data_IF_962923090464
#
_entry.id   IF_962923090464
#
_cell.length_a   1.000
_cell.length_b   1.000
_cell.length_c   1.000
_cell.angle_alpha   90.00
_cell.angle_beta   90.00
_cell.angle_gamma   90.00
#
_symmetry.space_group_name_H-M   'P 1'
#
loop_
_entity.id
_entity.type
_entity.pdbx_description
1 polymer ?
#
# COMPACT_ATOMS: atom_id res chain seq x y z
N UNK A 1 -4.26 12.80 -102.90
CA UNK A 1 -2.30 12.00 -103.04
C UNK A 1 -1.57 12.60 -102.17
N UNK A 2 -0.95 11.50 -100.87
CA UNK A 2 0.20 11.91 -99.99
C UNK A 2 -0.08 12.67 -98.76
N UNK A 3 -0.77 12.29 -97.65
CA UNK A 3 -0.72 12.54 -96.34
C UNK A 3 -0.28 11.46 -95.53
N UNK A 4 1.64 12.18 -94.98
CA UNK A 4 2.33 11.72 -94.58
C UNK A 4 2.58 13.12 -93.44
N UNK A 5 2.44 12.53 -91.83
CA UNK A 5 2.77 13.36 -90.79
C UNK A 5 1.99 13.16 -89.38
N UNK A 6 2.24 12.27 -88.90
CA UNK A 6 2.79 12.10 -87.43
C UNK A 6 2.26 13.30 -86.92
N UNK A 7 1.30 12.23 -85.91
CA UNK A 7 0.45 12.67 -84.58
C UNK A 7 1.70 13.46 -83.53
N UNK A 8 1.34 14.38 -83.02
CA UNK A 8 1.82 15.09 -82.10
C UNK A 8 1.63 14.02 -80.65
N UNK A 9 2.88 14.05 -79.79
CA UNK A 9 3.31 13.54 -78.30
C UNK A 9 3.61 14.48 -77.94
N UNK A 10 3.01 15.28 -77.03
CA UNK A 10 3.40 16.01 -76.19
C UNK A 10 3.86 15.21 -74.81
N UNK A 11 4.72 15.64 -74.27
CA UNK A 11 5.91 15.33 -73.04
C UNK A 11 5.54 15.53 -72.08
N UNK A 12 6.19 14.73 -70.93
CA UNK A 12 6.31 14.88 -69.72
C UNK A 12 7.35 14.66 -69.06
N UNK A 13 8.78 15.73 -69.37
CA UNK A 13 10.22 15.90 -68.47
C UNK A 13 9.74 15.52 -67.17
N UNK A 14 10.37 14.10 -66.22
CA UNK A 14 10.22 14.03 -65.02
C UNK A 14 11.10 14.74 -64.50
N UNK A 15 11.31 15.82 -63.57
CA UNK A 15 11.85 16.55 -62.73
C UNK A 15 11.60 15.50 -61.02
N UNK A 16 12.41 15.33 -61.00
CA UNK A 16 13.47 14.46 -59.68
C UNK A 16 13.34 15.71 -58.70
N UNK A 17 12.43 16.18 -57.79
CA UNK A 17 12.36 16.91 -56.59
C UNK A 17 13.23 16.30 -55.61
N UNK A 18 14.42 16.14 -54.77
CA UNK A 18 14.22 15.66 -53.53
C UNK A 18 14.47 16.60 -52.88
N UNK A 19 13.07 16.43 -52.11
CA UNK A 19 12.53 17.00 -51.20
C UNK A 19 13.16 16.84 -49.70
N UNK A 20 14.44 17.25 -49.04
CA UNK A 20 14.90 16.94 -47.70
C UNK A 20 13.59 17.18 -46.87
N UNK A 21 13.00 15.95 -46.18
CA UNK A 21 12.24 16.07 -45.41
C UNK A 21 12.95 16.94 -43.78
N UNK A 22 12.83 18.34 -43.59
CA UNK A 22 13.40 18.81 -42.38
C UNK A 22 12.55 17.96 -41.23
N UNK A 23 12.84 17.29 -40.44
CA UNK A 23 11.76 17.09 -38.88
C UNK A 23 11.51 18.34 -38.09
N UNK A 24 10.25 18.72 -38.62
CA UNK A 24 9.47 19.36 -37.72
C UNK A 24 9.70 19.11 -36.48
N UNK A 25 10.39 19.97 -35.33
CA UNK A 25 10.55 19.48 -34.00
C UNK A 25 8.48 19.65 -33.22
N UNK A 26 8.05 18.12 -32.93
CA UNK A 26 6.97 18.26 -32.67
C UNK A 26 7.09 18.90 -30.92
N UNK A 27 6.77 19.74 -31.28
CA UNK A 27 6.27 20.42 -29.38
C UNK A 27 6.08 19.24 -28.81
N UNK A 28 7.46 18.79 -27.76
CA UNK A 28 7.70 18.11 -26.77
C UNK A 28 6.23 18.09 -25.75
N UNK A 29 5.58 17.26 -25.42
CA UNK A 29 4.40 17.10 -24.70
C UNK A 29 5.43 17.26 -23.52
N UNK A 30 4.68 18.55 -22.54
CA UNK A 30 5.07 18.66 -21.09
C UNK A 30 6.67 19.00 -20.32
N UNK A 31 7.07 20.30 -20.08
CA UNK A 31 8.24 20.37 -19.41
C UNK A 31 8.33 19.44 -18.15
N UNK A 32 9.57 18.12 -17.88
CA UNK A 32 9.52 18.34 -17.18
C UNK A 32 10.16 18.75 -15.77
N UNK A 33 9.38 19.34 -14.69
CA UNK A 33 9.85 19.53 -14.21
C UNK A 33 10.65 18.64 -12.98
N UNK A 34 12.28 19.23 -13.26
CA UNK A 34 13.15 17.97 -13.03
C UNK A 34 13.13 17.88 -11.60
N UNK A 35 13.05 16.59 -11.00
CA UNK A 35 13.32 16.56 -9.62
C UNK A 35 14.51 15.77 -9.12
N UNK A 36 15.04 17.43 -8.45
CA UNK A 36 16.48 17.51 -8.33
C UNK A 36 16.98 16.40 -7.43
N UNK A 37 16.93 15.21 -7.29
CA UNK A 37 16.73 14.44 -5.56
C UNK A 37 18.08 13.35 -6.37
N UNK A 38 19.03 12.32 -5.86
CA UNK A 38 19.43 11.48 -5.69
C UNK A 38 18.69 10.38 -5.93
N UNK A 39 18.51 9.17 -6.96
CA UNK A 39 17.25 8.19 -6.48
C UNK A 39 18.00 7.46 -5.31
N UNK A 40 17.05 6.69 -4.87
CA UNK A 40 17.55 5.34 -4.26
C UNK A 40 17.41 4.31 -4.74
N UNK A 41 18.38 3.17 -4.29
CA UNK A 41 18.76 1.75 -4.36
C UNK A 41 18.27 1.47 -2.92
N UNK A 42 16.81 0.72 -3.52
CA UNK A 42 16.03 0.04 -2.25
C UNK A 42 17.00 -1.71 -2.51
N UNK A 43 17.38 -1.76 -1.30
CA UNK A 43 18.42 -3.22 -0.77
C UNK A 43 17.21 -4.05 -0.64
N UNK A 44 16.80 -4.76 -1.79
CA UNK A 44 15.78 -5.94 -1.63
C UNK A 44 16.54 -7.28 -2.12
N UNK A 45 15.98 -8.44 -1.28
CA UNK A 45 16.15 -9.79 -1.70
C UNK A 45 16.18 -9.82 -3.26
N UNK A 46 16.80 -11.00 -3.98
CA UNK A 46 17.06 -11.49 -5.57
C UNK A 46 15.71 -11.25 -5.61
N UNK A 47 14.94 -12.61 -4.64
CA UNK A 47 13.84 -12.68 -4.68
C UNK A 47 12.79 -12.20 -5.21
N UNK A 48 12.51 -11.15 -4.46
CA UNK A 48 11.86 -9.75 -4.73
C UNK A 48 11.64 -9.45 -5.95
N UNK A 49 12.98 -9.16 -6.46
CA UNK A 49 13.04 -8.36 -8.11
C UNK A 49 12.74 -9.69 -9.35
N UNK A 50 12.97 -10.84 -8.93
CA UNK A 50 12.21 -12.29 -9.84
C UNK A 50 11.20 -12.41 -9.73
N UNK A 51 10.14 -12.61 -8.33
CA UNK A 51 9.20 -12.72 -7.88
C UNK A 51 7.61 -11.37 -8.22
N UNK A 52 8.08 -10.34 -7.83
CA UNK A 52 6.99 -9.51 -7.62
C UNK A 52 7.46 -8.49 -8.59
N UNK A 53 8.91 -8.02 -8.87
CA UNK A 53 9.67 -6.70 -9.15
C UNK A 53 9.08 -5.47 -8.13
N UNK A 54 10.10 -4.46 -8.35
CA UNK A 54 9.58 -3.03 -8.00
C UNK A 54 8.69 -2.28 -8.80
N UNK A 55 7.04 -2.25 -8.58
CA UNK A 55 6.23 -1.51 -9.25
C UNK A 55 7.03 -0.11 -9.94
N UNK A 56 6.31 0.19 -10.43
CA UNK A 56 6.77 1.89 -11.27
C UNK A 56 6.25 3.17 -10.24
N UNK A 57 7.42 4.17 -9.55
CA UNK A 57 7.30 5.00 -9.07
C UNK A 57 6.15 5.87 -10.30
N UNK A 58 5.43 6.92 -9.20
CA UNK A 58 4.72 7.73 -9.94
C UNK A 58 5.58 8.80 -10.34
N UNK A 59 5.52 9.11 -12.18
CA UNK A 59 6.10 10.15 -12.11
C UNK A 59 6.59 11.35 -11.77
N UNK A 60 5.75 11.89 -11.05
CA UNK A 60 5.30 13.14 -10.61
C UNK A 60 5.60 13.34 -8.56
N UNK A 61 6.25 11.63 -8.52
CA UNK A 61 6.77 11.40 -6.84
C UNK A 61 8.16 10.27 -7.18
N UNK A 62 9.10 10.60 -7.59
CA UNK A 62 10.22 9.38 -8.05
C UNK A 62 10.53 9.20 -6.67
N UNK A 63 11.12 7.98 -6.40
CA UNK A 63 11.75 7.95 -4.98
C UNK A 63 13.22 8.36 -4.99
N UNK A 64 13.21 9.12 -4.05
CA UNK A 64 14.49 9.99 -3.65
C UNK A 64 15.50 10.11 -2.30
N UNK A 65 16.58 10.19 -2.50
CA UNK A 65 17.13 9.74 -0.91
C UNK A 65 16.75 10.96 -0.16
N UNK A 66 17.29 12.08 -0.58
CA UNK A 66 16.22 13.61 0.09
C UNK A 66 14.54 13.32 0.62
N UNK A 67 14.02 13.15 -0.58
CA UNK A 67 12.82 12.99 -0.78
C UNK A 67 12.09 11.76 0.75
N UNK A 68 12.89 10.46 0.23
CA UNK A 68 12.47 9.44 2.05
C UNK A 68 12.96 10.07 3.02
N UNK A 69 14.45 10.95 3.08
CA UNK A 69 14.56 11.57 4.91
C UNK A 69 13.79 12.78 5.24
N UNK A 70 13.45 13.55 3.95
CA UNK A 70 12.38 14.20 3.96
C UNK A 70 10.80 13.67 5.06
N UNK A 71 10.59 12.96 4.47
CA UNK A 71 9.55 11.75 4.43
C UNK A 71 9.15 11.58 5.95
N UNK A 72 10.61 10.84 6.14
CA UNK A 72 11.09 9.95 7.76
C UNK A 72 10.60 11.06 8.52
N UNK A 73 11.05 12.31 8.43
CA UNK A 73 11.22 13.53 9.18
C UNK A 73 9.45 13.97 9.28
N UNK A 74 8.79 13.67 8.93
CA UNK A 74 7.50 14.17 8.51
C UNK A 74 6.69 13.32 8.93
N UNK A 75 6.68 12.05 9.08
CA UNK A 75 6.27 10.85 9.27
C UNK A 75 6.17 10.94 11.07
N UNK A 76 7.28 11.17 11.80
CA UNK A 76 7.48 11.99 13.08
C UNK A 76 6.84 13.17 13.43
N UNK A 77 6.43 14.26 12.48
CA UNK A 77 6.35 15.29 12.74
C UNK A 77 5.00 15.67 13.04
N UNK A 78 5.36 16.51 14.95
CA UNK A 78 3.89 16.45 15.14
C UNK A 78 3.36 17.97 14.75
N UNK A 79 4.11 18.76 14.54
CA UNK A 79 3.56 20.41 13.80
C UNK A 79 2.69 19.89 12.60
N UNK A 80 2.40 18.49 12.28
CA UNK A 80 1.25 18.45 11.38
C UNK A 80 -0.32 18.23 12.02
N UNK A 81 -0.12 18.02 13.22
CA UNK A 81 -0.97 17.60 14.43
C UNK A 81 -1.12 19.35 14.84
N UNK A 82 -2.74 19.77 15.05
CA UNK A 82 -3.52 21.11 15.58
C UNK A 82 -2.68 21.64 17.37
N UNK A 83 -2.37 20.41 17.71
CA UNK A 83 -1.92 20.89 19.22
C UNK A 83 -0.50 20.59 19.30
N UNK A 84 0.68 20.19 18.09
CA UNK A 84 1.84 19.69 18.24
C UNK A 84 2.02 18.47 19.12
N UNK A 85 0.75 17.37 19.12
CA UNK A 85 0.80 16.09 20.07
C UNK A 85 0.93 15.20 19.17
N UNK A 86 0.67 14.81 18.45
CA UNK A 86 0.58 13.74 17.15
C UNK A 86 1.21 13.96 15.71
N UNK A 87 1.53 12.51 15.88
CA UNK A 87 2.32 12.30 14.50
C UNK A 87 1.60 11.26 13.77
N UNK A 88 1.84 10.98 12.68
CA UNK A 88 1.67 9.73 11.67
C UNK A 88 2.24 8.08 12.69
N UNK A 89 3.58 8.58 13.37
CA UNK A 89 4.14 7.58 14.25
C UNK A 89 3.66 7.19 15.52
N UNK A 90 2.52 8.20 15.59
CA UNK A 90 1.88 8.48 17.08
C UNK A 90 0.84 7.04 17.13
N UNK A 91 0.07 6.64 16.14
CA UNK A 91 -0.99 5.51 15.55
C UNK A 91 -0.11 4.21 14.70
N UNK A 92 1.12 4.76 13.83
CA UNK A 92 1.62 3.96 13.57
C UNK A 92 2.74 3.70 13.97
N UNK A 93 3.06 2.47 14.94
CA UNK A 93 3.84 2.39 16.11
C UNK A 93 4.95 1.25 15.32
N UNK A 94 6.25 1.23 15.10
CA UNK A 94 7.21 0.18 14.33
C UNK A 94 7.29 -0.99 14.93
N UNK A 95 7.24 -1.16 16.32
CA UNK A 95 7.44 -2.45 16.83
C UNK A 95 6.16 -3.26 16.52
N UNK A 96 4.86 -2.90 16.38
CA UNK A 96 3.66 -3.25 15.83
C UNK A 96 3.73 -3.01 14.32
N UNK A 97 4.89 -3.15 13.30
CA UNK A 97 4.35 -3.25 12.08
C UNK A 97 3.92 -1.55 11.66
N UNK A 98 4.25 -0.72 12.47
CA UNK A 98 3.60 0.63 11.34
C UNK A 98 1.94 0.69 11.83
N UNK A 99 1.50 -0.55 12.72
CA UNK A 99 -0.04 -0.28 13.42
C UNK A 99 0.07 0.29 14.71
N UNK A 100 -1.67 0.57 14.97
CA UNK A 100 -1.77 1.01 16.12
C UNK A 100 -2.49 -0.29 17.35
N UNK A 101 -1.75 -0.83 18.48
CA UNK A 101 -1.51 -1.56 19.46
C UNK A 101 -3.07 -1.44 19.79
N UNK A 102 -3.44 -0.37 20.35
CA UNK A 102 -5.09 -0.13 20.43
C UNK A 102 -6.17 -0.50 19.54
N UNK A 103 -6.89 -1.01 20.16
CA UNK A 103 -8.19 -1.38 19.01
C UNK A 103 -8.61 -0.18 17.85
N UNK A 104 -8.68 1.34 18.79
CA UNK A 104 -8.88 2.31 18.09
C UNK A 104 -7.87 3.44 18.38
N UNK A 105 -7.51 3.96 17.60
CA UNK A 105 -6.06 4.85 17.19
C UNK A 105 -7.03 5.94 18.17
N UNK A 106 -6.67 6.93 19.12
CA UNK A 106 -6.66 8.06 19.94
C UNK A 106 -6.58 9.53 19.31
N UNK A 107 -7.24 10.45 18.67
CA UNK A 107 -7.23 11.31 18.46
C UNK A 107 -6.67 12.53 19.83
N UNK A 108 -5.79 13.65 18.47
CA UNK A 108 -5.53 14.80 19.49
C UNK A 108 -6.75 15.57 20.45
N UNK A 109 -7.48 14.93 20.85
CA UNK A 109 -8.64 15.45 21.73
C UNK A 109 -9.30 14.25 22.34
N UNK A 110 -8.94 13.53 22.45
CA UNK A 110 -9.33 12.05 22.90
C UNK A 110 -10.24 11.43 22.45
N UNK A 111 -10.66 11.60 21.26
CA UNK A 111 -11.86 10.66 19.93
C UNK A 111 -11.30 9.63 20.08
N UNK A 112 -11.59 8.46 20.22
CA UNK A 112 -11.29 7.09 19.14
C UNK A 112 -11.69 7.34 17.68
N UNK A 113 -10.89 6.65 17.03
CA UNK A 113 -11.34 6.35 15.67
C UNK A 113 -12.90 5.51 15.83
N UNK A 114 -13.01 5.00 14.46
CA UNK A 114 -14.39 3.74 13.62
C UNK A 114 -13.59 2.32 13.28
N UNK A 115 -12.53 2.67 13.24
CA UNK A 115 -11.46 1.70 12.40
C UNK A 115 -9.86 1.45 13.22
N UNK A 116 -10.10 0.38 12.95
CA UNK A 116 -8.22 -0.03 13.42
C UNK A 116 -7.64 0.40 12.64
N UNK A 117 -6.46 0.82 13.11
CA UNK A 117 -5.13 1.44 11.93
C UNK A 117 -4.75 0.57 11.27
N UNK A 118 -4.40 0.36 10.24
CA UNK A 118 -3.88 -0.44 9.15
C UNK A 118 -2.52 -0.26 9.18
N UNK A 119 -1.85 -1.63 9.11
CA UNK A 119 -0.32 -1.58 9.70
C UNK A 119 0.25 -0.79 7.92
N UNK A 120 1.85 -0.22 7.98
CA UNK A 120 1.87 0.79 7.38
C UNK A 120 3.08 -0.49 6.62
N UNK A 121 2.75 -1.15 6.14
CA UNK A 121 4.24 -2.24 5.47
C UNK A 121 3.49 -2.66 3.76
N UNK A 122 4.89 -2.68 3.31
CA UNK A 122 4.81 -3.01 1.69
C UNK A 122 4.41 -2.72 0.90
N UNK A 123 3.86 -1.03 1.22
CA UNK A 123 2.39 -0.30 0.43
C UNK A 123 2.64 -0.11 -1.28
N UNK A 124 4.44 0.19 -1.34
CA UNK A 124 4.71 -0.20 -2.91
C UNK A 124 3.94 -0.52 -4.10
N UNK A 125 3.27 -1.85 -3.19
CA UNK A 125 2.75 -2.80 -4.14
C UNK A 125 0.92 -2.75 -4.15
N UNK A 126 0.89 -1.78 -3.59
CA UNK A 126 -0.81 -1.26 -2.75
C UNK A 126 -1.62 -0.42 -3.91
N UNK A 127 -2.70 -1.16 -4.49
CA UNK A 127 -3.42 -0.19 -5.38
C UNK A 127 -4.86 0.73 -4.55
N UNK A 128 -5.12 0.66 -3.87
CA UNK A 128 -5.87 1.46 -2.65
C UNK A 128 -5.67 1.27 -1.46
N UNK A 129 -5.80 2.14 -0.84
CA UNK A 129 -5.77 2.30 1.12
C UNK A 129 -6.99 2.60 1.81
N UNK A 130 -6.82 2.75 2.95
CA UNK A 130 -7.92 2.14 3.67
C UNK A 130 -8.39 0.91 3.70
N UNK A 131 -9.46 0.78 4.70
CA UNK A 131 -10.09 -0.61 5.55
C UNK A 131 -11.22 -1.00 3.88
N UNK A 132 -11.80 0.79 3.50
CA UNK A 132 -13.14 1.04 2.36
C UNK A 132 -12.67 1.52 1.00
N UNK A 133 -11.05 1.25 0.85
CA UNK A 133 -10.30 1.77 -0.51
C UNK A 133 -10.82 3.21 -0.79
N UNK A 134 -11.35 3.87 -0.12
CA UNK A 134 -11.60 5.32 -0.67
C UNK A 134 -10.15 5.98 -0.72
N UNK A 135 -8.99 6.09 -1.14
CA UNK A 135 -7.90 6.27 -1.99
C UNK A 135 -6.99 5.57 -3.02
N UNK A 136 -6.54 5.70 -4.06
CA UNK A 136 -6.16 4.48 -4.82
C UNK A 136 -4.48 5.37 -5.09
N UNK A 137 -4.07 6.51 -4.61
CA UNK A 137 -2.57 6.54 -4.27
C UNK A 137 -2.08 7.23 -2.56
N UNK A 138 -0.94 6.52 -1.99
CA UNK A 138 0.14 7.14 -1.02
C UNK A 138 -0.26 8.55 -0.38
N UNK A 139 -0.12 9.12 -1.30
CA UNK A 139 -0.04 10.88 -1.25
C UNK A 139 -1.28 11.12 -0.67
N UNK A 140 -2.47 10.49 -1.08
CA UNK A 140 -3.97 10.85 -1.05
C UNK A 140 -3.90 10.17 -0.01
N UNK A 141 -3.63 9.32 0.80
CA UNK A 141 -4.30 8.17 1.50
C UNK A 141 -3.51 9.61 3.04
N UNK A 142 -2.37 9.98 2.98
CA UNK A 142 -1.32 10.96 3.87
C UNK A 142 -1.88 12.32 3.91
N UNK A 143 -3.07 12.76 3.07
CA UNK A 143 -3.39 14.10 3.21
C UNK A 143 -4.40 13.98 4.34
N UNK A 144 -5.23 12.59 4.61
CA UNK A 144 -6.16 12.37 5.10
C UNK A 144 -6.12 12.68 6.56
N UNK A 145 -5.77 11.96 7.28
CA UNK A 145 -5.09 11.83 8.71
C UNK A 145 -5.18 13.40 8.96
N UNK A 146 -4.42 14.41 8.41
CA UNK A 146 -4.28 15.81 8.80
C UNK A 146 -5.36 16.11 9.08
N UNK A 147 -6.20 16.80 8.09
CA UNK A 147 -7.70 17.28 8.18
C UNK A 147 -8.46 16.44 8.88
N UNK A 148 -8.77 15.27 9.24
CA UNK A 148 -9.16 14.54 10.39
C UNK A 148 -9.96 14.90 11.55
N UNK A 149 -11.03 15.16 12.05
CA UNK A 149 -11.45 16.25 13.22
C UNK A 149 -11.25 14.87 14.29
N UNK A 150 -11.33 13.43 13.70
CA UNK A 150 -11.09 12.67 14.99
C UNK A 150 -9.87 12.18 15.13
N UNK A 151 -8.69 12.46 14.44
CA UNK A 151 -7.27 12.49 14.17
C UNK A 151 -6.39 13.53 14.66
N UNK A 152 -5.91 13.84 13.54
CA UNK A 152 -4.91 15.08 13.66
C UNK A 152 -5.50 16.78 13.89
N UNK A 153 -6.52 17.10 13.69
CA UNK A 153 -7.43 17.67 13.47
C UNK A 153 -6.94 19.24 12.96
N UNK A 154 -6.09 18.92 12.37
CA UNK A 154 -5.51 20.40 11.47
C UNK A 154 -5.92 21.15 9.96
N UNK A 155 -5.27 21.91 9.89
CA UNK A 155 -5.73 22.07 8.54
C UNK A 155 -4.44 22.72 7.49
N UNK A 156 -4.36 22.34 6.59
CA UNK A 156 -3.18 22.00 5.25
C UNK A 156 -2.68 23.40 5.32
N UNK A 157 -3.09 24.59 5.31
CA UNK A 157 -2.67 25.84 4.89
C UNK A 157 -2.18 26.76 7.01
N UNK A 158 -2.68 25.89 7.95
CA UNK A 158 -2.11 26.12 9.07
C UNK A 158 -0.65 25.07 9.42
N UNK A 159 -0.59 24.01 8.67
CA UNK A 159 0.43 22.93 9.03
C UNK A 159 1.35 23.48 7.61
N UNK A 160 1.21 24.13 6.20
CA UNK A 160 1.94 24.91 5.57
C UNK A 160 2.68 25.74 6.38
N UNK A 161 2.17 26.95 6.84
CA UNK A 161 2.94 27.90 7.67
C UNK A 161 3.58 27.34 8.48
N UNK A 162 3.00 26.39 9.46
CA UNK A 162 4.44 25.85 10.35
C UNK A 162 5.45 25.44 10.01
N UNK A 163 5.55 24.45 9.06
CA UNK A 163 6.65 24.13 8.49
C UNK A 163 7.54 25.34 7.85
N UNK A 164 6.87 26.36 7.00
CA UNK A 164 7.48 27.16 6.30
C UNK A 164 8.38 28.09 7.22
N UNK A 165 7.64 28.49 8.62
CA UNK A 165 8.48 29.25 9.64
C UNK A 165 9.37 28.02 10.42
N UNK A 166 9.57 27.24 10.01
CA UNK A 166 10.61 25.91 11.13
C UNK A 166 12.13 26.32 10.48
N UNK A 167 13.16 26.22 11.27
CA UNK A 167 14.29 26.76 10.55
C UNK A 167 14.93 25.56 9.83
N UNK A 168 14.40 24.35 9.69
CA UNK A 168 14.68 23.53 9.10
C UNK A 168 14.07 23.00 7.66
N UNK A 169 12.98 23.07 7.66
CA UNK A 169 12.05 22.47 6.72
C UNK A 169 12.48 23.00 5.51
N UNK A 170 12.44 24.72 5.10
CA UNK A 170 12.67 24.93 3.64
C UNK A 170 13.91 24.28 3.36
N UNK A 171 14.87 24.80 3.81
CA UNK A 171 16.11 23.73 3.20
C UNK A 171 16.22 22.15 2.88
N UNK A 172 15.25 21.55 3.83
CA UNK A 172 14.92 19.93 3.38
C UNK A 172 13.84 20.02 2.21
N UNK A 173 12.84 20.99 1.91
CA UNK A 173 12.51 20.74 0.53
C UNK A 173 13.17 21.44 -0.38
N UNK A 174 13.70 22.19 -0.40
CA UNK A 174 14.67 22.41 -1.47
C UNK A 174 15.78 21.52 -1.87
N UNK A 175 16.31 20.43 -0.81
CA UNK A 175 17.07 19.29 -1.19
C UNK A 175 16.54 18.29 -2.31
N UNK A 176 14.97 17.98 -1.09
CA UNK A 176 13.76 17.17 -1.83
C UNK A 176 13.28 17.78 -3.20
N UNK A 177 12.74 18.71 -3.67
CA UNK A 177 11.82 19.13 -4.60
C UNK A 177 12.25 20.09 -5.29
N UNK A 178 13.53 20.88 -4.93
CA UNK A 178 14.14 21.93 -5.75
C UNK A 178 13.65 23.15 -5.45
N UNK A 179 13.04 23.25 -4.45
CA UNK A 179 11.87 24.72 -4.04
C UNK A 179 11.87 24.39 -2.23
N UNK A 180 12.11 25.39 -1.44
CA UNK A 180 12.10 26.04 -0.43
C UNK A 180 10.70 26.32 0.27
N UNK A 181 10.11 26.41 -0.67
CA UNK A 181 8.48 27.07 -0.70
C UNK A 181 7.85 25.97 -0.68
N UNK A 182 6.96 25.86 0.48
CA UNK A 182 6.12 24.16 1.17
C UNK A 182 4.48 24.37 0.75
N UNK A 183 3.95 23.36 0.23
CA UNK A 183 2.94 22.96 0.35
C UNK A 183 2.47 21.40 1.00
N UNK A 184 0.63 21.51 1.22
CA UNK A 184 0.59 20.41 1.20
C UNK A 184 0.92 19.23 0.22
N UNK A 185 0.63 19.13 -0.78
CA UNK A 185 1.32 18.08 -1.69
C UNK A 185 3.28 17.77 -1.96
N UNK A 186 4.06 18.76 -1.50
CA UNK A 186 4.81 17.86 -1.65
C UNK A 186 5.11 17.77 0.21
N UNK A 187 4.50 17.71 0.77
CA UNK A 187 4.78 16.80 2.45
C UNK A 187 4.14 15.47 1.79
N UNK A 188 2.98 15.39 1.90
CA UNK A 188 2.26 14.20 1.50
C UNK A 188 3.08 13.62 0.51
N UNK A 189 3.80 14.06 -0.62
CA UNK A 189 4.94 13.26 -1.19
C UNK A 189 5.97 12.97 -0.89
N UNK A 190 6.84 13.78 0.23
CA UNK A 190 7.86 13.14 0.63
C UNK A 190 7.38 12.09 2.14
N UNK A 191 6.33 11.93 2.85
CA UNK A 191 5.97 10.81 3.22
C UNK A 191 5.41 9.68 2.59
N UNK A 192 4.95 9.97 1.36
CA UNK A 192 4.37 8.46 0.77
C UNK A 192 6.12 7.99 0.28
N UNK A 193 6.96 8.86 0.03
CA UNK A 193 8.01 8.58 -0.42
C UNK A 193 8.88 7.40 0.70
N UNK A 194 8.42 7.84 1.85
CA UNK A 194 9.14 7.38 3.06
C UNK A 194 8.22 6.05 3.56
N UNK A 195 7.49 6.31 3.53
CA UNK A 195 6.56 4.85 3.41
C UNK A 195 6.06 3.68 2.05
N UNK A 196 7.18 4.29 1.06
CA UNK A 196 7.56 2.86 -0.06
C UNK A 196 8.79 2.31 0.55
N UNK A 197 9.16 2.75 1.43
CA UNK A 197 10.38 2.47 1.56
C UNK A 197 10.26 1.35 2.96
N UNK A 198 9.10 1.28 3.80
CA UNK A 198 8.79 0.37 4.82
C UNK A 198 8.43 -0.76 4.01
N UNK A 199 10.09 -1.82 3.59
CA UNK A 199 9.38 -2.91 2.99
C UNK A 199 9.86 -3.89 4.23
N UNK A 200 9.06 -5.18 4.52
CA UNK A 200 9.23 -6.50 5.14
C UNK A 200 9.24 -7.36 3.98
N UNK A 201 10.37 -7.98 3.86
CA UNK A 201 10.34 -9.33 3.36
C UNK A 201 12.08 -10.04 3.80
N UNK A 202 12.06 -10.12 4.88
CA UNK A 202 13.13 -11.17 5.82
C UNK A 202 12.66 -12.07 6.82
N UNK A 203 11.47 -12.25 6.96
CA UNK A 203 10.20 -13.39 7.25
C UNK A 203 11.20 -14.71 7.82
N UNK A 204 11.00 -15.47 8.51
CA UNK A 204 11.09 -16.77 9.11
C UNK A 204 10.69 -17.36 7.65
N UNK A 205 9.60 -17.22 6.82
CA UNK A 205 8.81 -17.96 6.19
C UNK A 205 9.80 -17.47 4.96
N UNK A 206 9.80 -15.98 4.71
CA UNK A 206 10.91 -15.79 3.54
C UNK A 206 12.25 -16.66 3.36
N UNK A 207 12.73 -16.56 4.48
CA UNK A 207 13.87 -17.36 4.60
C UNK A 207 13.88 -18.65 4.03
N UNK A 208 12.89 -19.29 4.26
CA UNK A 208 13.01 -20.53 4.46
C UNK A 208 12.10 -21.17 2.64
N UNK A 209 11.15 -19.99 2.33
CA UNK A 209 10.65 -20.61 0.87
C UNK A 209 11.30 -19.92 0.09
N UNK A 210 11.98 -18.82 -0.25
CA UNK A 210 13.02 -18.07 -0.72
C UNK A 210 14.26 -17.89 -0.79
N UNK A 211 15.06 -17.80 0.73
CA UNK A 211 16.28 -17.95 0.81
C UNK A 211 16.92 -19.56 0.97
N UNK A 212 15.80 -20.51 1.09
CA UNK A 212 15.94 -21.92 0.74
C UNK A 212 16.75 -22.05 2.40
N UNK A 213 16.40 -21.36 3.45
CA UNK A 213 16.91 -22.09 4.72
C UNK A 213 15.73 -23.05 5.17
N UNK A 214 15.95 -24.41 5.13
CA UNK A 214 15.13 -25.55 5.24
C UNK A 214 14.94 -25.28 7.28
N UNK A 215 15.21 -24.62 8.22
CA UNK A 215 15.80 -24.43 9.31
C UNK A 215 14.71 -23.55 10.06
N UNK A 216 14.75 -22.08 8.98
CA UNK A 216 14.24 -21.35 9.21
C UNK A 216 12.53 -21.24 10.05
N UNK A 217 11.68 -22.26 9.38
CA UNK A 217 10.10 -22.95 9.93
C UNK A 217 10.87 -24.20 10.97
N UNK A 218 10.12 -24.26 12.24
CA UNK A 218 9.61 -25.78 12.35
C UNK A 218 8.50 -26.79 11.87
N UNK A 219 8.18 -27.60 12.44
CA UNK A 219 7.60 -29.00 11.36
C UNK A 219 5.89 -28.07 11.72
N UNK A 220 5.57 -27.47 12.68
CA UNK A 220 4.12 -27.02 13.03
C UNK A 220 3.67 -25.94 11.83
N UNK A 221 4.85 -25.01 11.62
CA UNK A 221 4.76 -23.53 10.92
C UNK A 221 4.81 -24.25 9.56
N UNK A 222 5.44 -25.72 8.99
CA UNK A 222 5.23 -26.02 7.78
C UNK A 222 4.07 -26.65 7.28
N UNK A 223 3.75 -27.21 8.34
CA UNK A 223 2.23 -27.76 8.19
C UNK A 223 1.02 -26.80 8.28
N UNK A 224 1.15 -25.75 9.48
CA UNK A 224 0.61 -24.32 8.90
C UNK A 224 0.59 -24.04 7.45
N UNK A 225 1.54 -23.59 6.55
CA UNK A 225 2.04 -23.33 6.06
C UNK A 225 1.28 -24.00 4.67
N UNK A 226 1.50 -25.14 4.52
CA UNK A 226 0.44 -26.13 3.82
C UNK A 226 -0.63 -26.12 4.22
N UNK A 227 -1.29 -26.05 4.76
CA UNK A 227 -2.64 -25.79 5.22
C UNK A 227 -3.05 -24.41 4.97
N UNK A 228 -2.92 -23.35 4.94
CA UNK A 228 -2.45 -21.81 4.57
C UNK A 228 -2.80 -21.44 2.39
N UNK A 229 -1.78 -22.28 1.88
CA UNK A 229 -2.16 -22.75 1.16
C UNK A 229 -2.71 -23.41 0.08
N UNK A 230 -3.83 -24.24 0.75
CA UNK A 230 -3.94 -25.13 0.54
C UNK A 230 -5.39 -25.59 1.10
N UNK A 231 -5.87 -26.43 1.74
CA UNK A 231 -7.02 -26.97 2.60
C UNK A 231 -7.45 -25.99 3.33
N UNK A 232 -7.14 -25.30 4.09
CA UNK A 232 -7.54 -23.83 4.58
C UNK A 232 -7.85 -22.47 4.05
N UNK A 233 -7.63 -23.04 2.44
CA UNK A 233 -7.85 -21.56 1.44
C UNK A 233 -7.59 -20.08 1.97
N UNK A 234 -6.59 -19.87 2.73
CA UNK A 234 -6.38 -18.74 3.00
C UNK A 234 -5.81 -18.11 1.72
N UNK A 235 -4.39 -18.36 0.81
CA UNK A 235 -4.48 -18.39 -0.12
C UNK A 235 -5.43 -17.53 -1.28
N UNK A 236 -6.31 -17.71 -1.23
CA UNK A 236 -7.67 -17.63 -2.34
C UNK A 236 -7.59 -16.10 -1.97
N UNK A 237 -7.90 -15.41 -0.85
CA UNK A 237 -7.17 -13.92 -0.67
C UNK A 237 -6.15 -13.42 -0.27
N UNK A 238 -5.39 -14.22 0.43
CA UNK A 238 -4.25 -13.69 0.62
C UNK A 238 -3.23 -13.81 -0.22
N UNK A 239 -2.55 -13.61 -1.10
CA UNK A 239 -2.31 -14.33 -2.05
C UNK A 239 -0.34 -13.97 -1.82
N UNK A 240 0.41 -15.20 -2.70
CA UNK A 240 1.50 -15.22 -2.61
C UNK A 240 2.41 -13.68 -2.53
N UNK A 241 3.52 -13.37 -1.89
CA UNK A 241 4.29 -12.42 -1.67
C UNK A 241 4.28 -11.41 -0.83
N UNK A 242 3.33 -10.48 -0.96
CA UNK A 242 2.31 -9.80 -0.15
C UNK A 242 1.61 -9.89 1.01
N UNK A 243 1.26 -11.31 0.90
CA UNK A 243 -0.10 -12.06 1.64
C UNK A 243 -1.93 -11.04 1.64
N UNK A 244 -1.57 -10.65 0.25
CA UNK A 244 -2.68 -9.68 0.02
C UNK A 244 -3.15 -9.71 -1.50
N UNK A 245 -4.37 -9.17 -1.61
CA UNK A 245 -4.96 -9.27 -3.08
C UNK A 245 -5.57 -7.47 -3.22
N UNK A 246 -5.27 -7.25 -4.50
CA UNK A 246 -5.96 -5.29 -4.57
C UNK A 246 -7.74 -5.70 -4.70
N UNK A 247 -8.40 -6.72 -4.02
CA UNK A 247 -9.65 -6.74 -4.80
C UNK A 247 -10.30 -6.37 -2.88
N UNK A 248 -11.64 -5.90 -3.13
CA UNK A 248 -12.35 -5.33 -1.92
C UNK A 248 -13.42 -6.74 -1.81
N UNK A 249 -13.75 -7.51 -0.86
CA UNK A 249 -14.29 -8.60 -0.59
C UNK A 249 -15.09 -8.72 1.25
N UNK A 250 -15.70 -9.27 0.92
CA UNK A 250 -16.36 -9.31 1.92
C UNK A 250 -16.50 -10.91 2.57
N UNK A 251 -15.91 -11.14 3.35
CA UNK A 251 -15.29 -12.42 3.92
C UNK A 251 -16.25 -13.10 4.68
N UNK A 252 -17.64 -12.73 4.71
CA UNK A 252 -18.75 -13.14 5.71
C UNK A 252 -18.54 -12.76 7.42
N UNK A 253 -18.01 -12.02 7.65
CA UNK A 253 -18.09 -10.86 8.84
C UNK A 253 -19.14 -10.77 9.66
N UNK A 254 -20.22 -10.02 9.06
CA UNK A 254 -21.61 -9.87 9.79
C UNK A 254 -22.48 -10.44 8.89
N UNK A 255 -23.27 -10.49 9.43
CA UNK A 255 -24.96 -10.72 8.90
C UNK A 255 -25.47 -9.71 8.22
N UNK A 256 -24.99 -8.77 9.02
CA UNK A 256 -25.54 -7.19 9.01
C UNK A 256 -25.01 -6.20 9.21
N UNK A 257 -23.55 -5.68 8.24
CA UNK A 257 -22.46 -5.05 8.71
C UNK A 257 -23.19 -3.34 9.02
N UNK A 258 -22.69 -3.03 10.00
CA UNK A 258 -22.92 -1.82 10.97
C UNK A 258 -21.95 -0.68 9.76
N UNK A 259 -20.77 -1.01 9.72
CA UNK A 259 -19.72 -0.42 8.70
C UNK A 259 -20.37 -0.93 7.75
N UNK A 260 -20.63 -0.08 6.10
CA UNK A 260 -21.06 -0.94 5.23
C UNK A 260 -19.43 -1.10 4.16
N UNK A 261 -18.28 -0.33 4.56
CA UNK A 261 -17.27 -0.49 3.82
C UNK A 261 -17.28 0.36 2.91
N UNK A 262 -16.59 -0.21 1.57
CA UNK A 262 -16.06 -0.02 0.52
C UNK A 262 -17.97 1.09 -0.23
N UNK A 263 -19.02 0.15 0.35
CA UNK A 263 -20.19 1.00 -0.06
C UNK A 263 -20.42 2.53 0.17
N UNK A 264 -19.46 2.76 1.27
CA UNK A 264 -19.69 4.24 1.75
C UNK A 264 -18.64 4.82 0.85
N UNK A 265 -17.78 4.86 0.02
CA UNK A 265 -17.12 5.06 -1.11
C UNK A 265 -18.04 5.42 -2.33
N UNK A 266 -18.80 3.87 -2.76
CA UNK A 266 -19.31 4.22 -4.24
C UNK A 266 -20.32 3.99 -4.21
N UNK A 267 -21.27 3.94 -3.00
CA UNK A 267 -22.84 3.88 -2.88
C UNK A 267 -23.39 2.72 -3.99
N UNK A 268 -22.51 1.77 -4.35
CA UNK A 268 -23.27 0.52 -4.91
C UNK A 268 -23.51 -0.75 -3.94
N UNK A 269 -25.25 -1.04 -3.71
CA UNK A 269 -25.37 -1.72 -3.15
C UNK A 269 -24.54 -3.06 -3.11
N UNK A 270 -23.90 -3.33 -4.04
CA UNK A 270 -22.89 -4.89 -4.55
C UNK A 270 -21.55 -4.96 -3.85
N UNK A 271 -21.38 -3.32 -2.71
CA UNK A 271 -20.25 -3.25 -2.49
C UNK A 271 -20.33 -3.20 -0.40
N UNK A 272 -21.45 -3.24 -0.21
CA UNK A 272 -21.99 -3.30 1.09
C UNK A 272 -21.51 -4.51 1.67
N UNK A 273 -20.38 -4.23 2.30
CA UNK A 273 -19.65 -5.25 3.92
C UNK A 273 -18.18 -5.97 2.71
N UNK A 274 -17.82 -4.20 1.94
CA UNK A 274 -16.68 -5.28 1.36
C UNK A 274 -15.59 -4.41 1.52
N UNK A 275 -14.27 -4.92 2.29
CA UNK A 275 -13.20 -4.18 2.58
C UNK A 275 -12.00 -4.25 1.56
N UNK A 276 -11.31 -3.44 2.02
CA UNK A 276 -9.60 -4.14 1.70
C UNK A 276 -9.03 -5.18 2.09
N UNK A 277 -8.65 -6.11 1.28
CA UNK A 277 -7.91 -7.49 1.83
C UNK A 277 -6.32 -6.95 2.73
N UNK A 278 -6.38 -6.83 3.76
CA UNK A 278 -4.79 -6.80 4.49
C UNK A 278 -3.89 -7.34 4.02
N UNK A 279 -2.88 -6.82 4.04
CA UNK A 279 -1.70 -7.85 4.45
C UNK A 279 -1.37 -8.70 5.53
N UNK A 280 -1.14 -10.01 5.89
CA UNK A 280 -0.35 -10.70 6.74
C UNK A 280 0.93 -11.15 6.49
N UNK A 281 1.69 -10.18 6.10
CA UNK A 281 2.73 -9.75 6.59
C UNK A 281 3.27 -9.13 7.84
N UNK A 282 3.79 -9.35 8.80
CA UNK A 282 3.93 -9.24 10.24
C UNK A 282 2.69 -9.34 11.46
N UNK A 283 1.28 -10.20 10.90
CA UNK A 283 -0.12 -10.46 11.28
C UNK A 283 0.53 -10.76 12.92
N UNK A 284 1.64 -11.47 12.91
CA UNK A 284 1.86 -11.47 14.36
C UNK A 284 1.70 -10.72 15.37
N UNK A 285 1.83 -9.43 14.64
CA UNK A 285 2.42 -8.33 15.78
C UNK A 285 1.10 -7.10 15.47
N UNK A 286 0.05 -7.56 14.67
CA UNK A 286 -0.85 -6.12 14.38
C UNK A 286 -1.99 -6.19 14.82
N UNK A 287 -2.48 -6.80 16.34
CA UNK A 287 -3.24 -7.11 16.69
C UNK A 287 -3.53 -6.12 17.33
N UNK A 288 -5.10 -5.66 17.60
CA UNK A 288 -6.36 -6.16 17.65
C UNK A 288 -6.80 -6.52 15.92
N UNK A 289 -7.52 -7.50 15.22
CA UNK A 289 -7.53 -7.70 14.33
C UNK A 289 -9.46 -7.46 13.89
N UNK A 290 -9.55 -7.31 12.24
CA UNK A 290 -10.40 -6.99 11.48
C UNK A 290 -10.61 -5.49 11.65
N UNK A 291 -11.20 -4.71 10.59
CA UNK A 291 -11.62 -3.07 10.32
C UNK A 291 -12.30 -2.77 12.33
N UNK A 292 -12.98 -3.44 12.69
CA UNK A 292 -13.22 -3.38 13.97
C UNK A 292 -12.77 -3.67 15.06
N UNK A 293 -11.43 -4.38 15.06
CA UNK A 293 -10.82 -4.95 16.62
C UNK A 293 -11.58 -5.79 17.15
N UNK A 294 -12.70 -6.30 16.75
CA UNK A 294 -13.21 -7.46 17.26
C UNK A 294 -12.65 -8.57 17.78
N UNK A 295 -11.52 -8.82 17.31
CA UNK A 295 -10.73 -10.30 17.77
C UNK A 295 -9.51 -9.61 17.92
N UNK A 296 -9.20 -9.87 19.70
CA UNK A 296 -8.11 -9.60 20.48
C UNK A 296 -6.48 -10.83 19.55
N UNK A 297 -6.79 -11.66 19.24
CA UNK A 297 -5.29 -12.73 18.94
C UNK A 297 -6.06 -13.78 17.57
N UNK A 298 -4.72 -14.04 17.20
CA UNK A 298 -5.35 -14.64 15.68
C UNK A 298 -5.45 -16.13 16.07
N UNK A 299 -5.70 -16.57 17.13
CA UNK A 299 -6.66 -18.05 17.54
C UNK A 299 -8.02 -17.51 16.92
N UNK A 300 -8.59 -16.24 17.93
CA UNK A 300 -10.25 -16.07 17.36
C UNK A 300 -10.01 -15.27 15.99
N UNK A 301 -9.34 -15.22 15.14
CA UNK A 301 -9.37 -14.92 13.86
C UNK A 301 -9.63 -16.25 13.48
N UNK A 302 -8.85 -17.32 13.70
CA UNK A 302 -8.77 -18.75 12.91
C UNK A 302 -9.88 -19.40 13.52
N UNK A 303 -10.48 -19.15 14.37
CA UNK A 303 -11.74 -19.81 15.03
C UNK A 303 -13.44 -19.31 14.25
N UNK A 304 -12.92 -17.66 13.96
CA UNK A 304 -13.61 -17.49 13.32
C UNK A 304 -14.03 -17.59 11.92
N UNK A 305 -12.88 -17.61 11.10
CA UNK A 305 -12.70 -18.99 9.84
C UNK A 305 -13.23 -19.94 9.77
N UNK A 306 -13.23 -21.02 10.84
CA UNK A 306 -13.10 -22.08 11.17
C UNK A 306 -14.98 -22.41 11.27
N UNK A 307 -15.33 -21.43 12.17
CA UNK A 307 -16.98 -21.83 12.61
C UNK A 307 -17.53 -21.03 12.37
N UNK A 308 -17.51 -19.42 13.01
CA UNK A 308 -18.39 -18.23 12.22
C UNK A 308 -18.56 -17.47 11.10
N UNK A 309 -17.80 -17.70 10.41
CA UNK A 309 -18.31 -17.12 8.74
C UNK A 309 -19.88 -17.01 8.86
N UNK A 310 -20.36 -16.02 8.52
CA UNK A 310 -21.95 -15.90 8.13
C UNK A 310 -22.13 -16.21 6.77
N UNK A 311 -22.24 -17.35 6.48
CA UNK A 311 -22.77 -17.75 5.02
C UNK A 311 -23.80 -16.59 4.25
N UNK A 312 -24.62 -16.37 4.77
CA UNK A 312 -25.82 -15.41 4.40
C UNK A 312 -25.38 -13.69 4.28
N UNK A 313 -24.48 -13.60 4.72
CA UNK A 313 -23.60 -11.98 4.97
C UNK A 313 -23.61 -11.42 2.98
N UNK A 314 -24.35 -10.07 3.48
CA UNK A 314 -24.59 -9.82 1.93
C UNK A 314 -23.33 -9.33 1.52
N UNK A 315 -23.78 -9.81 0.01
CA UNK A 315 -22.35 -9.68 -1.73
C UNK A 315 -20.92 -10.75 -1.07
N UNK A 316 -21.25 -11.67 -0.10
CA UNK A 316 -20.27 -12.49 0.08
C UNK A 316 -19.33 -13.14 -0.78
N UNK A 317 -17.96 -12.76 -0.66
CA UNK A 317 -17.12 -13.00 -1.84
C UNK A 317 -17.22 -14.47 -2.28
N UNK A 318 -16.92 -14.93 -3.79
CA UNK A 318 -16.92 -16.15 -4.16
C UNK A 318 -15.58 -16.74 -4.06
N UNK A 319 -14.81 -15.93 -3.51
CA UNK A 319 -13.70 -17.14 -2.59
C UNK A 319 -13.89 -17.57 -1.48
N UNK A 320 -15.20 -17.53 -0.56
CA UNK A 320 -15.55 -18.38 0.21
C UNK A 320 -16.03 -19.73 0.53
N UNK A 321 -16.70 -19.66 -1.03
CA UNK A 321 -17.14 -21.08 -1.57
C UNK A 321 -16.69 -22.39 -1.10
N UNK A 322 -15.52 -22.58 -0.55
CA UNK A 322 -15.43 -23.79 0.64
C UNK A 322 -15.88 -23.66 1.58
N UNK A 323 -16.28 -22.46 2.47
CA UNK A 323 -17.09 -22.38 3.94
C UNK A 323 -18.59 -22.58 2.92
N UNK A 324 -18.96 -22.74 2.03
CA UNK A 324 -20.25 -22.74 1.83
C UNK A 324 -20.35 -24.32 1.44
N UNK A 325 -19.34 -24.65 0.80
CA UNK A 325 -19.65 -26.18 0.86
C UNK A 325 -19.11 -27.02 1.50
N UNK A 326 -19.26 -26.66 2.68
CA UNK A 326 -18.45 -26.95 4.20
C UNK A 326 -17.20 -28.40 3.72
N UNK A 327 -16.59 -27.34 3.32
CA UNK A 327 -14.91 -27.76 2.83
C UNK A 327 -14.12 -27.39 3.80
N UNK A 328 -14.39 -26.58 4.65
CA UNK A 328 -13.58 -26.11 5.88
C UNK A 328 -13.91 -26.92 6.91
N UNK A 329 -13.25 -27.73 7.28
CA UNK A 329 -13.39 -28.82 8.81
C UNK A 329 -11.78 -28.90 9.37
N UNK A 330 -11.01 -27.71 9.89
CA UNK A 330 -9.98 -27.34 10.77
C UNK A 330 -10.11 -27.87 12.01
N UNK A 331 -9.37 -28.81 12.56
CA UNK A 331 -9.31 -29.75 13.92
C UNK A 331 -8.07 -28.87 14.83
N UNK A 332 -8.23 -28.83 15.76
CA UNK A 332 -7.22 -28.06 16.47
C UNK A 332 -5.99 -28.25 16.72
N UNK A 333 -5.17 -29.03 16.28
CA UNK A 333 -4.05 -28.90 15.66
C UNK A 333 -3.73 -28.22 14.56
N UNK A 334 -4.52 -28.22 13.65
CA UNK A 334 -4.62 -27.13 12.15
C UNK A 334 -4.52 -25.90 12.71
N UNK A 335 -5.64 -25.41 13.62
CA UNK A 335 -5.34 -24.00 14.18
C UNK A 335 -4.43 -23.69 14.94
N UNK A 336 -4.09 -24.25 15.45
CA UNK A 336 -2.55 -23.80 16.00
C UNK A 336 -1.32 -24.02 14.93
N UNK A 337 -1.49 -24.57 14.05
CA UNK A 337 -0.36 -24.68 13.12
C UNK A 337 -0.85 -23.43 11.63
N UNK A 338 -1.91 -23.16 11.61
CA UNK A 338 -2.28 -21.46 11.26
C UNK A 338 -1.87 -20.86 11.81
N UNK A 339 -2.11 -20.68 12.86
CA UNK A 339 -1.80 -19.73 13.90
C UNK A 339 0.13 -19.61 13.97
N UNK A 340 0.80 -20.80 14.11
CA UNK A 340 2.23 -20.47 14.32
C UNK A 340 2.54 -20.38 12.76
N UNK A 341 2.06 -20.43 11.95
CA UNK A 341 2.46 -20.04 10.70
C UNK A 341 2.30 -18.89 10.09
N UNK A 342 0.95 -18.13 10.49
CA UNK A 342 1.22 -16.44 10.36
C UNK A 342 1.96 -15.77 11.61
N UNK A 343 2.23 -16.04 12.60
CA UNK A 343 3.63 -15.84 13.28
C UNK A 343 4.72 -16.08 12.68
N UNK A 344 5.07 -16.95 11.65
CA UNK A 344 6.42 -16.81 10.93
C UNK A 344 6.44 -16.06 10.13
N UNK A 345 5.43 -15.13 9.75
CA UNK A 345 5.22 -14.22 8.58
C UNK A 345 6.15 -12.99 9.31
N UNK A 346 6.19 -12.70 10.70
CA UNK A 346 6.41 -11.62 11.20
C UNK A 346 8.30 -11.92 11.05
N UNK A 347 8.62 -9.98 10.34
CA UNK A 347 9.93 -9.78 10.27
C UNK A 347 10.82 -8.99 11.27
N UNK A 348 11.11 -9.49 12.50
CA UNK A 348 12.00 -8.54 13.30
C UNK A 348 13.01 -7.72 12.84
N UNK A 349 13.63 -7.61 12.13
CA UNK A 349 14.54 -7.49 11.30
C UNK A 349 13.64 -5.54 10.54
N UNK A 350 12.63 -5.70 10.13
CA UNK A 350 11.34 -5.02 9.86
C UNK A 350 11.10 -3.77 11.11
N UNK A 351 10.74 -4.92 12.16
CA UNK A 351 10.52 -4.16 13.31
C UNK A 351 11.14 -3.10 14.09
N UNK A 352 12.56 -3.75 14.05
CA UNK A 352 13.94 -2.79 14.53
C UNK A 352 14.57 -2.53 13.97
N UNK A 353 14.30 -2.45 12.68
CA UNK A 353 14.83 -0.88 11.83
C UNK A 353 15.50 0.27 12.47
N UNK A 354 16.82 0.56 12.04
CA UNK A 354 16.96 2.35 12.58
C UNK A 354 16.17 3.59 11.62
N UNK A 355 16.62 2.66 10.16
CA UNK A 355 16.00 3.42 9.54
C UNK A 355 14.90 3.81 9.00
N UNK A 356 13.53 3.48 9.82
CA UNK A 356 12.65 3.64 10.12
C UNK A 356 11.75 4.91 11.33
N UNK A 357 12.61 4.70 12.70
CA UNK A 357 12.58 5.36 13.62
C UNK A 357 12.91 6.62 13.48
N UNK A 358 11.98 6.94 14.43
CA UNK A 358 12.42 8.82 14.85
C UNK A 358 13.96 9.07 14.40
N UNK A 359 14.12 10.24 13.39
CA UNK A 359 15.61 10.50 12.98
C UNK A 359 16.32 11.23 13.92
#
# INVERSE_FOLDING_TARGET
>A
MERGMRTMVMGALLLVFAMGCRKEKDPSPGGNVGFSGTPVELDLPSWVMDSIGIPAWPPDNPLTVEGVALGRKLFHEKALSDNYTQSCASCHVQEHAFTDPDPFSEGTNGAFGDRNAMAVINLAWDLRFFWDGRRNTLEGQAHDPVTNPIEMRNTWPEVEARLQAHPEYPSLFEAAFGTSTIDSNLVVKAIAQFERTLLSFNSRYDRFYYGGDSTALTEQEKHGMDLFFRDAHCVDCHREHTFSDPGMRNNGLDLSPQDSGFYLVTGVNAHIGRFKVPTLRNIGVTGPYMHDSRFATLEEVVDFYADDVELNSPNLDAHMFPWVAGHIDLDATEREALVAFMHALTDDDFLNDPRFSAP
#
